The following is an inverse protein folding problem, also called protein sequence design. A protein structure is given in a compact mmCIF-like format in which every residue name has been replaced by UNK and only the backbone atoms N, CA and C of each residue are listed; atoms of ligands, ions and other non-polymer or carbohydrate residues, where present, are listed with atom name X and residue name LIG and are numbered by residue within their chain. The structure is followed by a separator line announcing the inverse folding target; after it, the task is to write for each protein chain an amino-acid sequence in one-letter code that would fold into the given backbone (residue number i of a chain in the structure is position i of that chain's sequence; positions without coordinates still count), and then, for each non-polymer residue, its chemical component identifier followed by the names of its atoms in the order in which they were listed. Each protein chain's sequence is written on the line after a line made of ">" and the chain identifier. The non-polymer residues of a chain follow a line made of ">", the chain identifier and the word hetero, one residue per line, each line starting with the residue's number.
data_IF_732888560494
#
_entry.id   IF_732888560494
#
_cell.length_a   1.000
_cell.length_b   1.000
_cell.length_c   1.000
_cell.angle_alpha   90.00
_cell.angle_beta   90.00
_cell.angle_gamma   90.00
#
_symmetry.space_group_name_H-M   'P 1'
#
loop_
_entity.id
_entity.type
_entity.pdbx_description
1 polymer ?
#
# COMPACT_ATOMS: atom_id res chain seq x y z
N UNK A 1 -28.46 7.13 24.02
CA UNK A 1 -26.76 7.39 23.62
C UNK A 1 -26.12 7.38 25.00
N UNK A 2 -25.04 6.80 25.08
CA UNK A 2 -23.76 7.11 26.03
C UNK A 2 -23.80 8.32 26.16
N UNK A 3 -22.90 8.94 27.88
CA UNK A 3 -22.61 10.36 27.84
C UNK A 3 -21.60 10.58 26.87
N UNK A 4 -21.15 11.84 26.72
CA UNK A 4 -19.99 12.48 26.30
C UNK A 4 -18.70 11.74 26.30
N UNK A 5 -18.56 11.33 27.52
CA UNK A 5 -17.17 11.16 27.91
C UNK A 5 -16.84 9.83 27.63
N UNK A 6 -17.94 9.14 27.98
CA UNK A 6 -17.84 7.29 26.97
C UNK A 6 -18.13 7.48 25.61
N UNK A 7 -18.35 8.58 24.86
CA UNK A 7 -18.34 8.34 24.00
C UNK A 7 -17.41 8.88 23.11
N UNK A 8 -16.44 9.90 23.70
CA UNK A 8 -14.88 10.09 23.23
C UNK A 8 -14.06 8.75 23.42
N UNK A 9 -14.06 7.89 24.96
CA UNK A 9 -13.41 6.32 24.92
C UNK A 9 -13.93 5.55 23.54
N UNK A 10 -15.19 5.42 23.39
CA UNK A 10 -15.31 4.96 22.19
C UNK A 10 -14.62 4.77 20.80
N UNK A 11 -14.75 6.18 20.70
CA UNK A 11 -14.02 7.04 19.30
C UNK A 11 -12.57 6.08 19.09
N UNK A 12 -11.88 6.90 20.06
CA UNK A 12 -10.79 6.40 20.38
C UNK A 12 -10.19 4.49 20.02
N UNK A 13 -11.34 3.86 20.99
CA UNK A 13 -11.18 2.92 20.96
C UNK A 13 -11.53 2.44 19.18
N UNK A 14 -12.56 2.46 18.67
CA UNK A 14 -12.81 2.28 17.63
C UNK A 14 -11.59 2.35 16.27
N UNK A 15 -10.98 3.62 16.71
CA UNK A 15 -9.95 4.18 16.01
C UNK A 15 -8.84 3.49 15.96
N UNK A 16 -8.36 2.84 17.30
CA UNK A 16 -7.50 1.63 17.50
C UNK A 16 -7.37 0.38 17.01
N UNK A 17 -8.82 -0.18 17.22
CA UNK A 17 -9.25 -1.87 16.45
C UNK A 17 -9.64 -1.60 14.70
N UNK A 18 -9.97 -0.46 14.73
CA UNK A 18 -9.63 -0.23 13.00
C UNK A 18 -8.37 -0.15 12.61
N UNK A 19 -7.62 0.71 13.48
CA UNK A 19 -6.44 0.78 13.33
C UNK A 19 -5.47 -0.99 12.82
N UNK A 20 -5.58 -1.52 13.92
CA UNK A 20 -5.01 -3.00 13.75
C UNK A 20 -5.91 -4.18 13.10
N UNK A 21 -7.33 -3.65 12.74
CA UNK A 21 -7.81 -4.48 11.82
C UNK A 21 -7.20 -4.17 10.00
N UNK A 22 -6.07 -2.59 9.64
CA UNK A 22 -6.19 -2.47 8.32
C UNK A 22 -4.74 -3.13 8.66
N UNK A 23 -3.96 -2.93 9.76
CA UNK A 23 -2.52 -3.88 10.14
C UNK A 23 -2.90 -5.46 9.28
N UNK A 24 -3.50 -5.77 9.93
CA UNK A 24 -3.83 -7.18 10.10
C UNK A 24 -4.14 -8.03 8.33
N UNK A 25 -4.93 -6.71 7.58
CA UNK A 25 -5.69 -6.88 6.60
C UNK A 25 -4.27 -7.00 5.53
N UNK A 26 -3.52 -5.64 5.84
CA UNK A 26 -2.38 -5.73 4.75
C UNK A 26 -0.94 -7.10 5.07
N UNK A 27 -1.13 -7.01 5.93
CA UNK A 27 -0.49 -8.91 6.65
C UNK A 27 -0.74 -10.18 6.12
N UNK A 28 -2.35 -10.23 5.88
CA UNK A 28 -2.98 -10.93 5.36
C UNK A 28 -2.60 -11.10 3.41
N UNK A 29 -2.96 -9.79 3.14
CA UNK A 29 -2.92 -9.91 1.61
C UNK A 29 -1.21 -10.09 1.46
N UNK A 30 -0.09 -9.63 2.14
CA UNK A 30 1.16 -10.05 1.74
C UNK A 30 1.16 -11.67 2.10
N UNK A 31 0.71 -12.14 3.43
CA UNK A 31 1.00 -13.73 3.25
C UNK A 31 0.17 -14.46 2.38
N UNK A 32 -1.22 -14.02 1.49
CA UNK A 32 -1.38 -14.45 0.44
C UNK A 32 -0.70 -14.71 -1.06
N UNK A 33 -0.17 -13.44 -1.24
CA UNK A 33 1.01 -13.13 -2.17
C UNK A 33 1.99 -14.04 -2.03
N UNK A 34 2.27 -13.95 -0.33
CA UNK A 34 3.66 -15.04 -0.23
C UNK A 34 3.47 -16.45 -0.44
N UNK A 35 2.04 -17.34 -0.15
CA UNK A 35 1.97 -18.39 -0.11
C UNK A 35 1.49 -19.01 -1.43
N UNK A 36 1.08 -18.76 -2.09
CA UNK A 36 1.17 -18.30 -3.60
C UNK A 36 2.57 -18.80 -4.35
N UNK A 37 3.01 -18.81 -4.16
CA UNK A 37 4.55 -18.89 -4.78
C UNK A 37 4.73 -17.16 -5.52
N UNK A 38 4.47 -16.43 -5.70
CA UNK A 38 3.67 -15.65 -6.79
C UNK A 38 5.00 -15.05 -7.36
N UNK A 39 6.42 -14.80 -6.16
CA UNK A 39 7.35 -14.52 -6.83
C UNK A 39 8.31 -15.28 -7.49
N UNK A 40 7.63 -16.72 -7.70
CA UNK A 40 8.12 -17.84 -8.84
C UNK A 40 7.80 -18.08 -9.48
N UNK A 41 6.45 -17.33 -10.18
CA UNK A 41 5.76 -17.37 -11.46
C UNK A 41 6.47 -16.80 -12.45
N UNK A 42 6.69 -17.60 -13.67
CA UNK A 42 7.05 -17.07 -15.19
C UNK A 42 5.87 -16.18 -16.10
N UNK A 43 4.53 -16.08 -15.46
CA UNK A 43 3.63 -15.18 -16.08
C UNK A 43 3.85 -14.26 -15.46
N UNK A 44 4.30 -13.29 -16.20
CA UNK A 44 4.63 -11.99 -16.15
C UNK A 44 2.98 -10.84 -15.85
N UNK A 45 2.27 -11.14 -16.64
CA UNK A 45 0.95 -10.13 -16.97
C UNK A 45 0.14 -10.98 -15.67
N UNK A 46 -0.22 -12.12 -15.55
CA UNK A 46 -0.75 -12.61 -14.22
C UNK A 46 0.03 -11.91 -12.79
N UNK A 47 1.22 -11.87 -12.79
CA UNK A 47 2.47 -11.10 -11.66
C UNK A 47 2.29 -9.85 -11.66
N UNK A 48 1.75 -8.78 -12.88
CA UNK A 48 1.38 -7.41 -12.56
C UNK A 48 -0.15 -7.31 -11.61
N UNK A 49 -1.13 -7.95 -12.31
CA UNK A 49 -2.10 -7.65 -12.14
C UNK A 49 -2.34 -8.40 -10.61
N UNK A 50 -2.20 -9.22 -10.33
CA UNK A 50 -2.34 -9.40 -9.08
C UNK A 50 -1.74 -8.83 -8.16
N UNK A 51 -0.43 -8.05 -7.93
CA UNK A 51 0.43 -7.51 -7.38
C UNK A 51 -0.40 -5.85 -7.32
N UNK A 52 -0.50 -5.73 -8.45
CA UNK A 52 -1.28 -3.95 -8.27
C UNK A 52 -2.91 -4.12 -7.40
N UNK A 53 -3.67 -5.38 -8.03
CA UNK A 53 -4.98 -5.82 -7.50
C UNK A 53 -4.61 -5.37 -5.83
N UNK A 54 -3.34 -6.48 -5.50
CA UNK A 54 -3.05 -6.73 -3.93
C UNK A 54 -2.54 -4.68 -2.91
N UNK A 55 -1.84 -3.94 -3.94
CA UNK A 55 -1.30 -2.30 -3.17
C UNK A 55 -2.62 -1.94 -3.52
N UNK A 56 -3.29 -1.94 -4.36
CA UNK A 56 -4.77 -1.10 -4.79
C UNK A 56 -5.64 -1.46 -3.61
N UNK A 57 -6.23 -2.64 -3.43
CA UNK A 57 -6.92 -3.17 -2.14
C UNK A 57 -6.39 -2.18 -0.46
N UNK A 58 -4.61 -2.56 -0.57
CA UNK A 58 -3.78 -2.16 0.78
C UNK A 58 -4.37 -0.52 1.22
N UNK A 59 -3.97 0.19 -0.34
CA UNK A 59 -4.04 1.47 -0.69
C UNK A 59 -5.78 2.10 -0.31
N UNK A 60 -6.31 1.07 -1.07
CA UNK A 60 -8.03 1.55 -0.85
C UNK A 60 -8.75 1.63 1.12
N UNK A 61 -7.92 0.30 1.53
CA UNK A 61 -8.53 0.52 3.06
C UNK A 61 -7.67 1.59 3.53
N UNK A 62 -6.13 1.86 3.38
CA UNK A 62 -5.54 3.15 3.86
C UNK A 62 -6.47 4.16 3.71
N UNK A 63 -6.66 4.82 2.89
CA UNK A 63 -7.47 6.44 2.40
C UNK A 63 -8.92 6.07 2.89
N UNK A 64 -9.38 5.15 3.05
CA UNK A 64 -10.91 4.40 4.13
C UNK A 64 -10.24 4.89 5.40
N UNK A 65 -9.83 4.46 5.79
CA UNK A 65 -9.31 4.63 7.31
C UNK A 65 -8.67 6.25 8.06
N UNK A 66 -8.05 6.60 6.74
CA UNK A 66 -8.12 8.35 7.23
C UNK A 66 -9.06 9.16 6.94
N UNK A 67 -10.33 8.69 6.31
CA UNK A 67 -11.74 9.44 6.13
C UNK A 67 -12.38 9.19 7.33
N UNK A 68 -11.87 8.39 8.13
CA UNK A 68 -12.89 7.51 9.58
C UNK A 68 -12.97 8.59 10.10
N UNK A 69 -12.04 9.53 10.72
CA UNK A 69 -12.60 10.90 11.86
C UNK A 69 -13.24 11.99 11.03
N UNK A 70 -13.31 11.87 9.93
CA UNK A 70 -14.53 12.95 8.76
C UNK A 70 -15.87 12.00 9.13
N UNK A 71 -16.03 11.09 8.66
CA UNK A 71 -17.28 10.21 8.58
C UNK A 71 -18.05 9.95 10.23
N UNK A 72 -17.33 10.14 10.94
CA UNK A 72 -17.23 9.93 12.23
C UNK A 72 -17.79 11.37 12.67
N UNK A 73 -17.59 12.25 12.12
CA UNK A 73 -17.33 13.55 12.79
C UNK A 73 -16.84 14.07 14.03
N UNK A 74 -15.51 13.58 14.24
CA UNK A 74 -15.21 13.58 15.73
C UNK A 74 -15.22 14.72 16.28
N UNK A 75 -14.34 15.73 14.95
CA UNK A 75 -14.40 17.12 15.60
C UNK A 75 -16.07 17.80 16.64
N UNK A 76 -17.36 17.15 15.80
CA UNK A 76 -18.03 17.73 16.62
C UNK A 76 -18.22 16.93 18.11
N UNK A 77 -17.69 16.15 18.33
CA UNK A 77 -17.84 15.33 19.35
C UNK A 77 -16.55 15.75 20.57
N UNK A 78 -15.76 16.14 19.69
CA UNK A 78 -14.54 16.77 20.86
C UNK A 78 -14.91 18.30 21.23
N UNK A 79 -15.36 19.41 20.42
CA UNK A 79 -15.79 20.47 20.72
C UNK A 79 -17.20 20.43 21.56
N UNK A 80 -18.02 18.91 21.58
CA UNK A 80 -19.15 18.86 22.55
C UNK A 80 -18.51 18.62 23.99
N UNK A 81 -17.02 17.72 24.00
CA UNK A 81 -16.67 17.15 24.74
C UNK A 81 -16.26 18.61 25.95
N UNK A 82 -15.63 19.79 25.25
CA UNK A 82 -15.07 20.79 25.77
C UNK A 82 -15.57 21.39 26.55
N UNK A 83 -17.12 21.30 26.70
CA UNK A 83 -17.70 21.65 27.76
C UNK A 83 -17.66 20.70 29.19
N UNK A 84 -17.36 19.78 29.10
CA UNK A 84 -17.80 19.13 30.09
C UNK A 84 -15.98 18.78 30.69
N UNK A 85 -14.86 18.83 30.14
CA UNK A 85 -13.55 18.70 30.34
C UNK A 85 -12.55 19.83 30.00
N UNK A 86 -11.58 19.49 30.70
CA UNK A 86 -10.63 20.54 29.83
C UNK A 86 -10.23 20.39 28.82
N UNK A 87 -10.16 21.72 28.47
CA UNK A 87 -9.39 22.05 26.55
C UNK A 87 -8.26 21.13 26.32
N UNK A 88 -7.05 21.36 27.57
CA UNK A 88 -6.03 20.49 27.41
C UNK A 88 -6.30 18.40 27.25
N UNK A 89 -7.52 18.36 27.95
CA UNK A 89 -8.07 16.82 28.07
C UNK A 89 -8.56 16.68 26.58
N UNK A 90 -9.20 17.51 25.98
CA UNK A 90 -9.50 16.91 24.76
C UNK A 90 -8.75 17.24 23.36
N UNK A 91 -8.02 17.83 23.77
CA UNK A 91 -6.36 18.35 22.73
C UNK A 91 -5.85 17.30 22.58
N UNK A 92 -5.56 16.45 23.82
CA UNK A 92 -4.99 15.14 23.56
C UNK A 92 -5.32 13.87 23.49
N UNK A 93 -6.86 13.64 23.24
CA UNK A 93 -7.43 13.07 22.81
C UNK A 93 -7.94 12.86 21.22
N UNK A 94 -7.72 14.12 20.78
CA UNK A 94 -7.31 14.82 19.49
C UNK A 94 -6.47 14.39 18.63
N UNK A 95 -4.91 14.31 19.28
CA UNK A 95 -3.77 14.37 18.51
C UNK A 95 -3.67 12.95 19.25
N UNK A 96 -4.66 12.00 19.97
CA UNK A 96 -3.94 10.70 20.25
C UNK A 96 -4.75 10.09 18.75
N UNK A 97 -5.91 9.98 18.66
CA UNK A 97 -7.06 9.83 17.42
C UNK A 97 -5.74 10.36 15.90
N UNK A 98 -5.61 11.30 15.74
CA UNK A 98 -4.53 12.09 14.70
C UNK A 98 -3.31 10.87 14.45
N UNK A 99 -2.43 11.00 15.69
CA UNK A 99 -1.74 10.15 15.94
C UNK A 99 -1.41 8.81 15.48
N UNK A 100 -2.80 7.92 15.92
CA UNK A 100 -3.05 6.65 15.71
C UNK A 100 -3.22 6.38 14.11
N UNK A 101 -4.17 7.21 13.23
CA UNK A 101 -4.32 7.97 11.76
C UNK A 101 -3.38 7.60 11.02
N UNK A 102 -2.43 8.81 11.55
CA UNK A 102 -0.81 8.88 10.84
C UNK A 102 0.20 7.79 11.05
N UNK A 103 0.23 7.00 12.26
CA UNK A 103 1.15 5.95 12.47
C UNK A 103 0.61 4.76 11.85
N UNK A 104 -0.31 4.16 11.29
CA UNK A 104 -1.03 3.65 10.72
C UNK A 104 -0.63 3.53 9.18
N UNK A 105 -0.72 4.64 8.70
CA UNK A 105 -1.06 4.99 7.35
C UNK A 105 0.59 5.30 7.14
N UNK A 106 0.90 5.70 8.04
CA UNK A 106 2.70 5.38 7.81
C UNK A 106 3.07 3.88 7.62
N UNK A 107 2.56 2.79 8.57
CA UNK A 107 2.86 1.56 8.59
C UNK A 107 2.46 0.98 7.50
N UNK A 108 1.75 1.25 6.25
CA UNK A 108 1.04 0.79 6.23
C UNK A 108 1.59 1.35 4.18
N UNK A 109 1.72 2.02 3.93
CA UNK A 109 3.14 2.77 2.74
C UNK A 109 4.26 1.84 2.92
N UNK A 110 4.91 1.93 4.17
CA UNK A 110 5.95 0.77 4.13
C UNK A 110 5.39 -0.66 4.54
N UNK A 111 4.62 -1.19 4.16
CA UNK A 111 4.08 -2.70 4.06
C UNK A 111 3.96 -2.29 2.13
N UNK A 112 3.38 -1.64 1.56
CA UNK A 112 3.15 -1.09 0.45
C UNK A 112 4.51 -0.91 -0.02
N UNK A 113 5.65 -0.17 0.17
CA UNK A 113 6.82 -0.31 -0.14
C UNK A 113 7.90 -1.87 -0.08
N UNK A 114 7.34 -2.42 0.98
CA UNK A 114 8.35 -3.87 1.17
C UNK A 114 7.82 -4.54 -0.07
N UNK A 115 6.49 -4.70 0.04
CA UNK A 115 5.60 -5.39 -1.27
C UNK A 115 6.57 -5.04 -2.92
N UNK A 116 6.56 -3.80 -2.77
CA UNK A 116 7.14 -3.29 -4.16
C UNK A 116 8.35 -4.04 -4.44
N UNK A 117 9.25 -3.58 -3.15
CA UNK A 117 10.79 -3.76 -3.15
C UNK A 117 11.51 -5.05 -3.99
N UNK A 118 10.60 -6.60 -3.27
CA UNK A 118 10.43 -7.66 -3.92
C UNK A 118 10.25 -7.93 -5.32
N UNK A 119 9.59 -6.95 -5.89
CA UNK A 119 9.25 -6.73 -7.26
C UNK A 119 10.51 -5.98 -7.78
N UNK A 120 11.00 -4.76 -7.40
CA UNK A 120 12.29 -4.23 -8.07
C UNK A 120 13.37 -5.56 -7.93
N UNK A 121 13.52 -5.77 -6.84
CA UNK A 121 14.58 -6.63 -6.94
C UNK A 121 14.69 -8.22 -8.19
N UNK A 122 13.23 -8.72 -8.15
CA UNK A 122 13.12 -10.05 -9.27
C UNK A 122 13.75 -8.84 -10.64
N UNK A 123 12.88 -7.33 -10.93
CA UNK A 123 13.21 -6.78 -12.20
C UNK A 123 15.06 -6.21 -12.59
N UNK A 124 15.25 -6.07 -11.00
CA UNK A 124 16.72 -6.03 -11.15
C UNK A 124 18.09 -7.64 -11.33
N UNK A 125 17.32 -8.14 -10.94
CA UNK A 125 17.89 -9.37 -11.50
C UNK A 125 17.86 -9.98 -12.67
N UNK A 126 16.30 -10.15 -13.20
CA UNK A 126 16.25 -10.30 -14.56
C UNK A 126 17.02 -8.93 -15.55
N UNK A 127 17.24 -7.78 -15.59
CA UNK A 127 17.55 -7.21 -16.35
C UNK A 127 19.08 -7.33 -16.40
N UNK A 128 19.68 -7.44 -14.99
CA UNK A 128 21.15 -8.02 -15.30
C UNK A 128 21.62 -8.98 -16.03
N UNK A 129 20.66 -10.20 -16.29
CA UNK A 129 21.03 -11.31 -16.78
C UNK A 129 20.73 -11.05 -18.73
N UNK A 130 19.66 -9.90 -19.26
CA UNK A 130 19.36 -9.47 -20.14
C UNK A 130 20.99 -9.06 -20.77
N UNK A 131 21.51 -7.69 -20.26
CA UNK A 131 22.47 -7.13 -20.01
C UNK A 131 24.18 -7.91 -20.13
N UNK A 132 23.81 -9.10 -19.54
CA UNK A 132 24.76 -10.17 -19.49
C UNK A 132 25.13 -10.91 -20.84
N UNK A 133 23.90 -11.45 -21.39
CA UNK A 133 23.69 -11.82 -22.95
C UNK A 133 24.05 -11.08 -23.66
N UNK A 134 23.84 -9.74 -23.54
CA UNK A 134 23.98 -8.30 -24.38
C UNK A 134 25.73 -8.69 -24.85
N UNK A 135 26.30 -8.40 -23.87
CA UNK A 135 27.73 -8.56 -23.35
C UNK A 135 28.53 -9.80 -23.79
N UNK A 136 27.51 -11.12 -23.50
CA UNK A 136 28.31 -12.33 -24.33
C UNK A 136 27.99 -12.34 -25.56
N UNK A 137 27.54 -11.48 -26.11
CA UNK A 137 26.67 -11.45 -27.76
C UNK A 137 28.26 -11.11 -28.86
N UNK A 138 28.64 -12.08 -29.88
CA UNK A 138 29.17 -11.84 -30.78
C UNK A 138 29.26 -11.01 -31.66
N UNK A 139 30.30 -9.41 -31.65
CA UNK A 139 30.52 -8.78 -32.31
C UNK A 139 30.22 -8.65 -33.75
N UNK A 140 29.49 -9.98 -34.30
CA UNK A 140 28.83 -10.18 -35.12
C UNK A 140 27.52 -9.06 -35.65
N UNK A 141 26.45 -10.12 -35.08
CA UNK A 141 25.58 -9.35 -34.45
C UNK A 141 24.92 -7.88 -34.21
N UNK A 142 24.34 -7.09 -35.44
CA UNK A 142 23.82 -6.10 -35.34
C UNK A 142 23.17 -5.61 -33.24
N UNK A 143 23.84 -4.86 -33.66
CA UNK A 143 23.49 -3.93 -32.10
C UNK A 143 21.98 -3.86 -31.63
N UNK A 144 21.03 -3.35 -32.65
CA UNK A 144 19.88 -3.51 -32.43
C UNK A 144 18.96 -5.30 -32.35
N UNK A 145 19.38 -5.99 -32.87
CA UNK A 145 19.03 -6.78 -32.41
C UNK A 145 19.50 -7.81 -31.36
N UNK A 146 21.02 -7.77 -30.69
CA UNK A 146 20.89 -8.16 -29.31
C UNK A 146 20.41 -7.16 -28.70
N UNK A 147 19.85 -6.05 -28.42
CA UNK A 147 19.34 -5.01 -27.78
C UNK A 147 17.35 -5.58 -28.02
N UNK A 148 17.07 -5.89 -28.25
CA UNK A 148 15.54 -6.27 -28.92
C UNK A 148 14.78 -7.33 -27.97
N UNK A 149 15.66 -8.05 -27.12
CA UNK A 149 15.17 -8.72 -25.84
C UNK A 149 14.85 -8.22 -24.82
N UNK A 150 15.78 -7.51 -24.70
CA UNK A 150 15.72 -6.18 -23.15
C UNK A 150 14.48 -5.28 -23.36
N UNK A 151 14.23 -4.18 -24.76
CA UNK A 151 13.04 -3.58 -25.36
C UNK A 151 11.99 -4.87 -24.91
N UNK A 152 11.86 -5.93 -25.61
CA UNK A 152 10.83 -6.76 -25.22
C UNK A 152 9.86 -7.00 -24.16
N UNK A 153 11.36 -7.07 -23.05
CA UNK A 153 11.49 -6.96 -21.76
C UNK A 153 10.83 -6.34 -21.05
N UNK A 154 11.30 -5.30 -21.40
CA UNK A 154 10.69 -3.77 -21.03
C UNK A 154 9.49 -3.44 -20.93
N UNK A 155 8.80 -3.76 -22.12
CA UNK A 155 7.66 -3.68 -22.73
C UNK A 155 6.64 -4.47 -22.11
N UNK A 156 6.87 -5.72 -22.29
CA UNK A 156 5.95 -6.86 -21.93
C UNK A 156 5.55 -6.75 -19.94
N UNK A 157 7.30 -6.05 -19.12
CA UNK A 157 7.11 -6.04 -17.59
C UNK A 157 6.73 -4.93 -17.34
N UNK A 158 6.94 -3.48 -18.33
CA UNK A 158 6.71 -2.19 -16.91
C UNK A 158 5.61 -1.85 -17.90
N UNK A 159 5.01 -1.69 -18.82
CA UNK A 159 3.73 -1.50 -19.32
C UNK A 159 2.76 -2.36 -18.58
N UNK A 160 2.29 -3.49 -18.00
CA UNK A 160 1.55 -3.72 -17.48
C UNK A 160 1.18 -3.08 -15.84
N UNK A 161 2.01 -2.56 -14.76
CA UNK A 161 2.11 -1.96 -14.24
C UNK A 161 1.88 -0.82 -14.08
N UNK A 162 2.35 0.03 -15.40
CA UNK A 162 1.37 1.49 -15.30
C UNK A 162 -0.29 1.67 -15.72
N UNK A 163 -0.34 0.41 -16.67
CA UNK A 163 -1.75 -0.08 -16.39
C UNK A 163 -2.51 -0.03 -15.26
N UNK A 164 -1.80 -0.89 -14.20
CA UNK A 164 -3.14 -1.27 -13.28
C UNK A 164 -2.55 -1.20 -12.35
N UNK A 165 -1.68 -0.02 -11.42
CA UNK A 165 -1.46 1.39 -10.76
C UNK A 165 -1.92 2.14 -11.05
N UNK A 166 -2.35 2.68 -12.26
CA UNK A 166 -3.08 4.31 -12.26
C UNK A 166 -4.19 4.02 -12.62
N UNK A 167 -5.31 2.70 -12.71
CA UNK A 167 -6.73 3.11 -13.21
C UNK A 167 -7.91 2.90 -11.97
N UNK A 168 -7.38 2.37 -10.84
CA UNK A 168 -8.26 2.67 -9.97
C UNK A 168 -7.71 3.92 -8.27
N UNK A 169 -6.88 4.86 -9.29
CA UNK A 169 -6.87 6.06 -8.65
C UNK A 169 -7.69 7.10 -8.67
N UNK A 170 -8.64 6.50 -9.84
CA UNK A 170 -10.26 7.40 -10.56
C UNK A 170 -11.33 6.71 -10.19
N UNK A 171 -11.93 6.32 -8.87
CA UNK A 171 -13.46 6.80 -8.32
C UNK A 171 -12.97 6.91 -7.12
#
# INVERSE_FOLDING_TARGET
>A
WPDIITSIAYLIKITEDTANATRLYATLVEGKLNARKFYETSDITYYAQELSLAINDIERIRESFKTLPIELSYDKLLVAAEKFHSIAAVDENRKQIETTVATCSHEIIDKINQILSKVVVKMEMELKQHIFHIMETSEHVPLQDAIQPLLTYLDSRFLPFKDFLIRQNHI
#
